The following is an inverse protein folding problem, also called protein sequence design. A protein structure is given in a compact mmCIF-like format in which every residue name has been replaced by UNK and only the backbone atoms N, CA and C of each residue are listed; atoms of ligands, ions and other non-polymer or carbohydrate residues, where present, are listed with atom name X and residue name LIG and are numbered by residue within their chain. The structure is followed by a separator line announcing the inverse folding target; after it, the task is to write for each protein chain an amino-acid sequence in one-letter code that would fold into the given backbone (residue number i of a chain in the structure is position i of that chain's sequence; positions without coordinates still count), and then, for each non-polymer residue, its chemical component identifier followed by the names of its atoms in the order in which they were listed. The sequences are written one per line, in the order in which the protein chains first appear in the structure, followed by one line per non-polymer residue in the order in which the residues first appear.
data_IF_437671264163
#
_entry.id   IF_437671264163
#
_cell.length_a   1.000
_cell.length_b   1.000
_cell.length_c   1.000
_cell.angle_alpha   90.00
_cell.angle_beta   90.00
_cell.angle_gamma   90.00
#
_symmetry.space_group_name_H-M   'P 1'
#
loop_
_entity.id
_entity.type
_entity.pdbx_description
1 polymer ?
#
# COMPACT_ATOMS: atom_id res chain seq x y z
N UNK A 1 15.75 -18.41 -4.86
CA UNK A 1 15.45 -19.68 -3.90
C UNK A 1 13.45 -19.11 -4.29
N UNK A 2 12.60 -19.90 -4.88
CA UNK A 2 11.51 -20.39 -4.96
C UNK A 2 10.83 -19.55 -3.77
N UNK A 3 9.96 -19.35 -3.23
CA UNK A 3 9.08 -19.24 -1.96
C UNK A 3 7.34 -20.07 -2.38
N UNK A 4 7.06 -21.28 -1.50
CA UNK A 4 6.40 -21.83 -1.75
C UNK A 4 5.00 -20.97 -1.94
N UNK A 5 4.13 -21.00 -2.61
CA UNK A 5 2.67 -20.52 -2.98
C UNK A 5 1.70 -21.04 -2.08
N UNK A 6 1.24 -20.09 -0.87
CA UNK A 6 0.28 -20.32 0.05
C UNK A 6 -0.77 -20.15 -0.82
N UNK A 7 -2.00 -20.90 -0.67
CA UNK A 7 -3.47 -20.40 -1.35
C UNK A 7 -4.22 -20.71 0.54
N UNK A 8 -4.97 -19.53 0.73
CA UNK A 8 -6.17 -19.68 1.59
C UNK A 8 -7.47 -20.35 1.09
N UNK A 9 -8.17 -20.88 1.63
CA UNK A 9 -9.58 -20.98 1.63
C UNK A 9 -10.25 -20.06 1.08
N UNK A 10 -11.36 -19.81 -0.04
CA UNK A 10 -12.31 -19.00 -0.32
C UNK A 10 -12.84 -18.70 1.20
N UNK A 11 -13.07 -17.34 1.59
CA UNK A 11 -13.94 -16.70 2.72
C UNK A 11 -13.16 -16.47 3.76
N UNK A 12 -12.24 -17.10 4.31
CA UNK A 12 -11.41 -17.47 5.22
C UNK A 12 -10.44 -16.11 5.41
N UNK A 13 -11.22 -14.98 6.47
CA UNK A 13 -10.46 -13.83 6.20
C UNK A 13 -9.64 -13.52 7.45
N UNK A 14 -9.25 -14.90 8.79
CA UNK A 14 -8.38 -14.73 9.32
C UNK A 14 -6.86 -14.93 8.77
N UNK A 15 -6.35 -15.58 7.62
CA UNK A 15 -5.45 -15.83 6.96
C UNK A 15 -4.72 -14.37 5.63
N UNK A 16 -5.90 -13.61 5.32
CA UNK A 16 -5.77 -12.54 4.47
C UNK A 16 -6.74 -10.97 5.03
N UNK A 17 -6.93 -11.18 6.31
CA UNK A 17 -7.32 -9.86 6.59
C UNK A 17 -6.76 -8.47 6.65
N UNK A 18 -5.24 -8.75 7.08
CA UNK A 18 -4.64 -7.64 7.09
C UNK A 18 -3.90 -7.41 5.75
N UNK A 19 -4.18 -8.04 4.60
CA UNK A 19 -4.36 -7.53 3.24
C UNK A 19 -5.63 -7.35 2.84
N UNK A 20 -6.46 -7.34 2.80
CA UNK A 20 -7.79 -7.10 2.41
C UNK A 20 -7.84 -5.61 3.31
N UNK A 21 -7.88 -5.68 4.46
CA UNK A 21 -7.90 -4.24 5.49
C UNK A 21 -7.05 -2.75 4.60
N UNK A 22 -5.84 -3.31 4.34
CA UNK A 22 -4.96 -2.42 3.85
C UNK A 22 -5.55 -1.58 2.82
N UNK A 23 -6.43 -2.05 1.54
CA UNK A 23 -6.98 -1.56 0.39
C UNK A 23 -8.25 -1.05 0.73
N UNK A 24 -8.69 -1.43 1.60
CA UNK A 24 -9.69 -0.80 2.05
C UNK A 24 -9.80 0.60 2.79
N UNK A 25 -8.91 0.33 3.30
CA UNK A 25 -8.63 1.85 4.38
C UNK A 25 -7.69 2.71 3.34
N UNK A 26 -6.95 2.62 2.47
CA UNK A 26 -6.70 3.25 1.12
C UNK A 26 -7.66 3.60 0.45
N UNK A 27 -8.86 2.95 0.39
CA UNK A 27 -9.67 3.63 -0.97
C UNK A 27 -10.32 4.52 0.40
N UNK A 28 -11.22 4.04 1.38
CA UNK A 28 -11.79 4.92 1.86
C UNK A 28 -11.01 6.27 2.12
N UNK A 29 -9.77 6.35 2.67
CA UNK A 29 -9.21 7.39 3.24
C UNK A 29 -8.99 8.24 1.88
N UNK A 30 -8.08 7.52 1.03
CA UNK A 30 -7.74 8.19 -0.18
C UNK A 30 -8.19 8.66 -1.29
N UNK A 31 -8.91 7.55 -1.61
CA UNK A 31 -9.37 7.35 -3.52
C UNK A 31 -10.59 7.80 -3.40
N UNK A 32 -11.85 7.32 -2.54
CA UNK A 32 -12.91 7.84 -2.41
C UNK A 32 -13.19 9.52 -1.12
N UNK A 33 -12.04 9.57 -0.43
CA UNK A 33 -12.26 11.12 0.06
C UNK A 33 -11.45 11.99 -0.53
N UNK A 34 -11.29 12.31 -1.77
CA UNK A 34 -11.68 13.29 -2.73
C UNK A 34 -11.59 13.14 -4.29
N UNK A 35 -11.88 13.98 -5.41
CA UNK A 35 -11.99 13.87 -6.77
C UNK A 35 -10.43 13.66 -7.02
N UNK A 36 -9.91 13.89 -8.16
CA UNK A 36 -8.63 13.66 -8.34
C UNK A 36 -8.60 14.09 -9.93
N UNK A 37 -7.53 15.28 -10.41
CA UNK A 37 -7.25 15.91 -11.41
C UNK A 37 -7.02 14.76 -12.46
N UNK A 38 -5.90 14.03 -12.42
CA UNK A 38 -5.54 12.93 -13.45
C UNK A 38 -5.11 12.08 -12.69
N UNK A 39 -4.67 10.75 -13.30
CA UNK A 39 -4.19 9.47 -12.71
C UNK A 39 -2.83 9.51 -11.97
N UNK A 40 -1.97 10.50 -12.80
CA UNK A 40 -0.62 10.52 -12.13
C UNK A 40 -0.82 11.31 -10.51
N UNK A 41 -1.63 12.45 -10.59
CA UNK A 41 -1.90 12.63 -9.18
C UNK A 41 -2.19 11.72 -7.99
N UNK A 42 -3.13 11.13 -8.48
CA UNK A 42 -3.51 9.72 -7.67
C UNK A 42 -2.62 9.01 -7.40
N UNK A 43 -1.86 8.78 -7.93
CA UNK A 43 -0.70 7.29 -8.53
C UNK A 43 0.19 8.16 -7.24
N UNK A 44 0.50 9.63 -7.46
CA UNK A 44 1.76 10.03 -5.97
C UNK A 44 1.17 10.33 -5.18
N UNK A 45 0.55 10.96 -4.70
CA UNK A 45 -0.83 10.58 -3.42
C UNK A 45 -0.67 9.15 -3.13
N UNK A 46 -1.26 8.05 -3.22
CA UNK A 46 -1.25 6.90 -3.06
C UNK A 46 0.40 6.33 -2.82
N UNK A 47 1.34 6.38 -3.45
CA UNK A 47 2.59 6.45 -2.80
C UNK A 47 2.72 7.55 -1.61
N UNK A 48 2.74 8.50 -1.62
CA UNK A 48 3.16 9.61 -0.11
C UNK A 48 1.89 8.83 0.80
N UNK A 49 0.98 8.54 0.70
CA UNK A 49 0.00 7.78 1.90
C UNK A 49 0.72 6.48 2.12
N UNK A 50 1.22 5.43 1.11
CA UNK A 50 1.80 4.54 1.77
C UNK A 50 2.85 4.79 2.98
N UNK A 51 3.71 5.38 1.94
CA UNK A 51 4.92 5.89 3.21
C UNK A 51 4.16 6.51 4.85
N UNK A 52 2.90 7.71 4.55
CA UNK A 52 2.77 8.13 5.43
C UNK A 52 2.22 6.60 6.03
N UNK A 53 1.06 5.90 6.37
CA UNK A 53 0.62 4.97 6.50
C UNK A 53 2.08 3.55 7.61
N UNK A 54 3.34 3.21 6.70
CA UNK A 54 4.26 2.51 7.10
C UNK A 54 4.72 3.29 8.22
N UNK A 55 5.26 4.65 7.95
CA UNK A 55 6.18 5.32 8.71
C UNK A 55 5.72 6.34 9.98
N UNK A 56 4.60 6.95 9.64
CA UNK A 56 4.04 7.78 10.49
C UNK A 56 2.82 7.73 11.41
N UNK A 57 1.91 6.63 10.73
CA UNK A 57 0.28 6.26 11.17
C UNK A 57 0.97 5.43 12.88
N UNK A 58 0.14 6.51 13.75
CA UNK A 58 0.01 5.13 14.85
C UNK A 58 -0.58 4.48 14.76
N UNK A 59 -0.26 3.04 14.97
CA UNK A 59 -0.86 1.77 15.01
C UNK A 59 -1.30 0.91 16.52
N UNK A 60 -2.64 0.94 17.25
CA UNK A 60 -2.78 0.75 18.54
C UNK A 60 -2.51 -0.69 18.62
N UNK A 61 -2.63 -1.42 17.90
CA UNK A 61 -2.29 -2.37 17.83
C UNK A 61 -0.34 -2.93 17.87
N UNK A 62 0.30 -1.83 17.77
CA UNK A 62 1.82 -1.75 18.10
C UNK A 62 2.57 -0.78 19.20
N UNK A 63 1.21 -0.59 19.92
CA UNK A 63 1.63 0.76 21.23
C UNK A 63 1.58 1.99 20.52
N UNK A 64 1.20 2.12 20.30
CA UNK A 64 1.25 4.12 19.19
C UNK A 64 2.62 4.18 18.30
N UNK A 65 3.14 3.37 17.85
CA UNK A 65 4.27 3.33 17.02
C UNK A 65 3.75 3.18 15.70
N UNK A 66 4.42 3.47 14.34
CA UNK A 66 4.53 2.99 13.23
C UNK A 66 4.27 1.63 12.88
N UNK A 67 3.70 1.34 11.64
CA UNK A 67 4.45 -0.40 11.29
C UNK A 67 5.98 -0.72 11.07
N UNK A 68 6.25 0.22 10.37
CA UNK A 68 7.68 -0.03 9.85
C UNK A 68 8.63 0.08 11.21
N UNK A 69 8.00 -0.03 12.55
CA UNK A 69 8.82 -0.25 13.98
C UNK A 69 9.08 -1.37 14.38
N UNK A 70 8.41 -2.56 13.59
CA UNK A 70 8.35 -3.43 14.01
C UNK A 70 9.03 -4.55 13.40
N UNK A 71 9.61 -3.59 11.73
CA UNK A 71 10.45 -4.40 11.09
C UNK A 71 11.84 -4.47 11.53
N UNK A 72 12.54 -5.45 11.62
CA UNK A 72 14.59 -5.22 12.08
C UNK A 72 14.83 -4.87 11.25
N UNK A 73 14.78 -4.60 9.67
CA UNK A 73 15.33 -4.14 8.33
C UNK A 73 14.41 -2.82 7.89
N UNK A 74 15.21 -1.73 7.79
CA UNK A 74 14.59 -0.69 7.63
C UNK A 74 14.39 -0.76 5.98
N UNK A 75 12.92 -0.62 5.70
CA UNK A 75 12.21 -0.53 4.34
C UNK A 75 12.39 0.99 4.12
N UNK A 76 13.26 0.70 3.24
CA UNK A 76 13.23 2.22 2.59
C UNK A 76 12.64 2.21 1.18
N UNK A 77 10.81 2.96 1.14
CA UNK A 77 10.29 3.28 0.27
C UNK A 77 10.72 4.25 -1.26
N UNK A 78 11.43 3.52 -1.59
CA UNK A 78 11.94 4.49 -2.63
C UNK A 78 11.01 5.19 -3.73
N UNK A 79 10.83 6.11 -3.03
CA UNK A 79 9.22 7.29 -4.08
C UNK A 79 10.01 7.41 -5.57
N UNK A 80 10.96 7.55 -5.75
CA UNK A 80 11.72 8.00 -7.12
C UNK A 80 11.45 6.82 -8.41
N UNK A 81 11.11 5.60 -8.28
CA UNK A 81 10.94 4.41 -9.06
C UNK A 81 9.99 4.45 -10.07
N UNK A 82 8.62 5.30 -9.43
CA UNK A 82 7.12 4.67 -10.06
C UNK A 82 6.54 5.48 -11.07
N UNK A 83 7.27 6.74 -10.92
CA UNK A 83 7.12 7.17 -12.69
C UNK A 83 7.44 6.89 -14.01
N UNK A 84 8.08 5.80 -13.77
CA UNK A 84 8.81 5.03 -14.89
C UNK A 84 7.79 3.81 -15.59
N UNK A 85 6.70 3.56 -14.65
CA UNK A 85 5.84 2.02 -15.34
C UNK A 85 4.52 2.54 -15.62
N UNK A 86 4.29 3.96 -15.43
CA UNK A 86 2.94 4.43 -15.85
C UNK A 86 3.18 4.58 -17.30
N UNK A 87 3.87 4.61 -17.87
CA UNK A 87 4.42 5.10 -19.35
C UNK A 87 4.04 3.87 -20.11
N UNK A 88 4.20 2.72 -19.77
CA UNK A 88 4.09 1.67 -20.72
C UNK A 88 2.85 1.16 -20.90
N UNK A 89 1.70 0.73 -20.42
CA UNK A 89 0.55 0.67 -20.43
C UNK A 89 -0.01 1.79 -21.63
N UNK A 90 0.33 2.60 -21.62
CA UNK A 90 -0.25 4.26 -22.98
C UNK A 90 0.39 3.78 -24.11
N UNK A 91 0.87 2.75 -24.60
CA UNK A 91 1.52 2.42 -26.11
C UNK A 91 1.18 1.34 -26.40
N UNK A 92 0.29 0.45 -26.29
CA UNK A 92 -0.09 -0.97 -26.90
C UNK A 92 -1.31 -1.15 -26.27
N UNK A 93 -2.38 0.09 -27.18
CA UNK A 93 -4.02 0.24 -26.96
C UNK A 93 -3.63 1.62 -27.93
#
# INVERSE_FOLDING_TARGET
MNAPQARHDPYTPRHNGKVERYPRILANELVYARPWRNEAHRCDSIATWNLHSNHDRPHSAAGDKPSASRLRTSVISNHRQRAVLVSLVALLT
#
